data_IF_313129683507
#
_entry.id   IF_313129683507
#
_cell.length_a   1.000
_cell.length_b   1.000
_cell.length_c   1.000
_cell.angle_alpha   90.00
_cell.angle_beta   90.00
_cell.angle_gamma   90.00
#
_symmetry.space_group_name_H-M   'P 1'
#
loop_
_entity.id
_entity.type
_entity.pdbx_description
1 polymer ?
#
# COMPACT_ATOMS: atom_id res chain seq x y z
N UNK A 1 1.67 16.80 6.39
CA UNK A 1 3.43 16.85 5.87
C UNK A 1 3.16 15.82 4.68
N UNK A 2 4.37 16.42 3.66
CA UNK A 2 4.99 16.46 2.64
C UNK A 2 5.61 14.76 2.87
N UNK A 3 4.95 13.28 2.18
CA UNK A 3 5.45 12.08 2.25
C UNK A 3 6.49 11.78 1.79
N UNK A 4 8.07 11.42 2.61
CA UNK A 4 9.40 11.05 2.52
C UNK A 4 10.06 10.20 1.24
N UNK A 5 10.42 10.45 0.22
CA UNK A 5 10.87 10.35 -1.04
C UNK A 5 11.05 8.74 -0.95
N UNK A 6 11.22 7.86 0.23
CA UNK A 6 10.75 6.46 0.61
C UNK A 6 9.85 5.83 0.40
N UNK A 7 8.95 6.88 1.25
CA UNK A 7 7.33 6.45 1.49
C UNK A 7 6.81 6.39 0.16
N UNK A 8 6.76 7.74 -0.59
CA UNK A 8 6.30 7.99 -2.10
C UNK A 8 6.82 6.80 -3.28
N UNK A 9 7.97 6.25 -2.94
CA UNK A 9 8.25 5.16 -3.87
C UNK A 9 7.75 3.95 -3.49
N UNK A 10 7.77 3.62 -2.31
CA UNK A 10 6.71 2.01 -1.55
C UNK A 10 5.78 2.31 -2.19
N UNK A 11 4.96 3.59 -2.40
CA UNK A 11 3.52 3.66 -2.24
C UNK A 11 2.98 3.65 -4.23
N UNK A 12 3.87 3.97 -5.08
CA UNK A 12 4.35 4.01 -6.21
C UNK A 12 4.39 2.02 -6.69
N UNK A 13 5.42 1.69 -6.11
CA UNK A 13 5.45 0.11 -6.03
C UNK A 13 4.39 -0.78 -5.73
N UNK A 14 3.84 -0.41 -4.49
CA UNK A 14 2.46 -1.33 -4.20
C UNK A 14 1.45 -1.10 -5.28
N UNK A 15 0.86 0.01 -5.82
CA UNK A 15 0.37 0.74 -6.83
C UNK A 15 0.30 -0.28 -7.95
N UNK A 16 1.70 -0.19 -8.92
CA UNK A 16 1.92 -1.30 -9.70
C UNK A 16 2.00 -2.47 -9.59
N UNK A 17 2.02 -2.99 -8.37
CA UNK A 17 2.41 -4.38 -7.79
C UNK A 17 0.84 -5.13 -7.98
N UNK A 18 -0.20 -4.28 -7.03
CA UNK A 18 -1.76 -4.10 -7.39
C UNK A 18 -2.34 -4.17 -8.52
N UNK A 19 -1.85 -3.53 -9.56
CA UNK A 19 -2.39 -3.55 -10.71
C UNK A 19 -1.67 -4.53 -11.73
N UNK A 20 -0.71 -5.10 -11.51
CA UNK A 20 -0.31 -6.33 -11.96
C UNK A 20 -0.52 -7.80 -11.35
N UNK A 21 -0.80 -7.87 -10.18
CA UNK A 21 -1.52 -9.20 -9.86
C UNK A 21 -2.77 -9.81 -10.40
N UNK A 22 -3.38 -8.59 -11.54
CA UNK A 22 -4.40 -9.52 -12.38
C UNK A 22 -3.73 -10.66 -13.15
N UNK A 23 -2.32 -10.47 -13.99
CA UNK A 23 -1.92 -11.16 -14.15
C UNK A 23 -1.54 -12.99 -14.09
N UNK A 24 -2.25 -13.56 -13.13
CA UNK A 24 -2.49 -15.10 -12.48
C UNK A 24 -2.97 -15.68 -13.85
N UNK A 25 -2.73 -15.67 -14.78
CA UNK A 25 -2.05 -16.65 -15.78
C UNK A 25 -1.46 -17.64 -16.00
N UNK A 26 -2.05 -18.75 -15.56
CA UNK A 26 -0.12 -20.02 -15.22
C UNK A 26 -0.44 -20.29 -13.81
N UNK A 27 -0.75 -20.10 -12.89
CA UNK A 27 -1.03 -20.37 -11.70
C UNK A 27 -1.70 -20.74 -10.86
N UNK A 28 -3.29 -20.95 -11.82
CA UNK A 28 -4.50 -21.55 -11.04
C UNK A 28 -5.27 -20.59 -10.18
N UNK A 29 -4.61 -19.61 -9.91
CA UNK A 29 -5.05 -18.65 -8.25
C UNK A 29 -6.72 -18.14 -8.70
N UNK A 30 -7.37 -18.95 -7.48
CA UNK A 30 -8.69 -18.00 -7.79
C UNK A 30 -8.87 -16.30 -7.89
N UNK A 31 -10.08 -15.81 -8.84
CA UNK A 31 -9.64 -14.44 -9.17
C UNK A 31 -10.55 -13.74 -7.72
N UNK A 32 -11.05 -14.44 -6.67
CA UNK A 32 -11.16 -13.85 -5.85
C UNK A 32 -9.72 -13.43 -4.72
N UNK A 33 -8.69 -14.44 -4.53
CA UNK A 33 -7.41 -14.56 -4.06
C UNK A 33 -7.04 -13.41 -5.06
N UNK A 34 -6.81 -13.60 -6.34
CA UNK A 34 -5.93 -12.44 -6.90
C UNK A 34 -6.66 -10.69 -6.63
N UNK A 35 -8.34 -10.70 -6.37
CA UNK A 35 -8.85 -9.58 -6.04
C UNK A 35 -8.43 -9.33 -4.64
N UNK A 36 -8.16 -9.72 -3.18
CA UNK A 36 -8.08 -9.71 -1.86
C UNK A 36 -6.18 -9.43 -1.99
N UNK A 37 -5.46 -9.95 -3.12
CA UNK A 37 -4.34 -9.62 -2.76
C UNK A 37 -4.04 -8.17 -3.08
N UNK A 38 -4.83 -8.22 -4.30
CA UNK A 38 -5.12 -6.11 -4.97
C UNK A 38 -5.08 -5.33 -4.01
N UNK A 39 -6.21 -5.48 -3.38
CA UNK A 39 -6.69 -4.94 -2.43
C UNK A 39 -6.05 -4.30 -1.47
N UNK A 40 -5.59 -5.50 -0.65
CA UNK A 40 -4.16 -5.60 0.41
C UNK A 40 -3.08 -4.62 0.15
N UNK A 41 -2.82 -5.09 -0.96
CA UNK A 41 -1.62 -4.09 -1.58
C UNK A 41 -1.99 -2.37 -1.48
N UNK A 42 -3.21 -1.93 -2.12
CA UNK A 42 -3.99 -0.59 -1.95
C UNK A 42 -4.03 -0.09 -0.60
N UNK A 43 -4.17 -1.40 0.15
CA UNK A 43 -4.69 -0.61 1.78
C UNK A 43 -3.49 -0.51 2.29
N UNK A 44 -2.24 -0.87 1.99
CA UNK A 44 -0.86 -0.71 2.76
C UNK A 44 -0.56 0.20 2.31
N UNK A 45 -0.88 1.16 0.68
CA UNK A 45 -0.53 2.01 -0.03
C UNK A 45 -0.70 3.10 0.36
N UNK A 46 -2.21 3.54 0.75
CA UNK A 46 -3.34 4.21 1.40
C UNK A 46 -2.67 4.80 2.80
N UNK A 47 -2.65 3.32 3.73
CA UNK A 47 -2.17 3.31 5.14
C UNK A 47 -0.67 4.46 4.98
N UNK A 48 0.40 4.03 3.94
CA UNK A 48 0.92 4.88 4.10
C UNK A 48 1.45 6.06 3.69
N UNK A 49 0.22 6.49 2.45
CA UNK A 49 0.13 7.74 2.38
C UNK A 49 -0.55 8.45 3.60
N UNK A 50 -1.28 7.91 4.55
CA UNK A 50 -2.44 8.41 5.67
C UNK A 50 -1.55 8.54 6.88
N UNK A 51 -0.07 8.09 6.91
CA UNK A 51 0.95 8.35 8.01
C UNK A 51 0.64 7.21 8.98
N UNK A 52 0.06 5.92 8.87
CA UNK A 52 -0.22 5.37 9.93
C UNK A 52 0.51 3.93 10.48
N UNK A 53 1.58 4.25 9.24
CA UNK A 53 2.87 3.63 10.26
C UNK A 53 3.77 4.25 11.40
N UNK A 54 3.41 5.75 11.59
CA UNK A 54 3.94 6.42 12.43
C UNK A 54 3.27 6.11 13.94
N UNK A 55 3.63 6.02 14.76
CA UNK A 55 3.55 5.86 16.18
C UNK A 55 2.78 6.99 16.41
N UNK A 56 1.57 6.77 16.97
CA UNK A 56 0.46 8.14 17.56
C UNK A 56 1.06 9.23 18.49
N UNK A 57 2.48 9.63 18.64
CA UNK A 57 3.28 9.98 18.77
C UNK A 57 3.45 11.64 18.32
N UNK A 58 2.62 11.95 17.13
CA UNK A 58 2.65 13.05 16.53
C UNK A 58 1.33 14.19 16.65
N UNK A 59 0.92 14.16 17.59
CA UNK A 59 -0.12 15.19 18.57
C UNK A 59 0.87 15.85 19.45
N UNK A 60 1.67 15.42 20.14
CA UNK A 60 2.84 15.57 20.97
C UNK A 60 3.62 17.05 21.22
N UNK A 61 4.02 17.31 20.21
CA UNK A 61 5.20 17.89 19.95
C UNK A 61 4.91 19.68 19.23
N UNK A 62 3.30 19.93 19.39
CA UNK A 62 3.42 21.44 19.24
C UNK A 62 2.39 22.22 20.46
N UNK A 63 2.20 21.40 21.61
CA UNK A 63 1.82 21.84 22.64
C UNK A 63 2.53 22.61 23.85
#
# INVERSE_FOLDING_TARGET
MKPSPEIAAAVAWLTAEADAVKSGAGLDVPAGELAFAAQRLRACAAGLEAGLHLPDALEAAHG
#
